data_IF_482984627497
#
_entry.id   IF_482984627497
#
_cell.length_a   1.000
_cell.length_b   1.000
_cell.length_c   1.000
_cell.angle_alpha   90.00
_cell.angle_beta   90.00
_cell.angle_gamma   90.00
#
_symmetry.space_group_name_H-M   'P 1'
#
loop_
_entity.id
_entity.type
_entity.pdbx_description
1 polymer ?
#
# COMPACT_ATOMS: atom_id res chain seq x y z
N UNK A 1 -11.38 -11.74 4.80
CA UNK A 1 -10.89 -11.04 3.82
C UNK A 1 -9.21 -11.06 4.39
N UNK A 2 -7.97 -11.37 3.89
CA UNK A 2 -7.05 -11.68 4.50
C UNK A 2 -6.22 -10.68 4.78
N UNK A 3 -5.83 -10.12 6.31
CA UNK A 3 -4.95 -8.91 6.55
C UNK A 3 -3.62 -8.74 6.54
N UNK A 4 -3.63 -10.35 7.26
CA UNK A 4 -2.02 -10.26 7.71
C UNK A 4 -1.80 -11.46 7.59
N UNK A 5 -2.21 -12.49 7.20
CA UNK A 5 -1.59 -14.30 7.50
C UNK A 5 -0.89 -14.71 5.93
N UNK A 6 -1.04 -14.10 4.50
CA UNK A 6 -0.48 -14.36 3.67
C UNK A 6 0.74 -14.10 4.19
N UNK A 7 1.56 -12.27 3.48
CA UNK A 7 3.11 -12.47 4.10
C UNK A 7 3.66 -12.51 4.95
N UNK A 8 2.52 -13.01 6.42
CA UNK A 8 3.65 -13.69 7.84
C UNK A 8 3.83 -14.61 7.45
N UNK A 9 2.80 -15.74 6.77
CA UNK A 9 2.42 -17.21 6.33
C UNK A 9 3.97 -17.18 5.75
N UNK A 10 4.20 -16.91 4.22
CA UNK A 10 5.06 -16.87 3.22
C UNK A 10 6.09 -16.19 3.57
N UNK A 11 6.53 -15.57 4.61
CA UNK A 11 7.58 -14.59 5.02
C UNK A 11 8.19 -13.55 4.24
N UNK A 12 7.89 -13.97 2.29
CA UNK A 12 8.23 -13.29 1.45
C UNK A 12 7.76 -13.49 0.62
N UNK A 13 7.46 -12.66 -0.59
CA UNK A 13 6.92 -13.54 -1.89
C UNK A 13 7.99 -13.26 -2.52
N UNK A 14 7.89 -14.33 -3.92
CA UNK A 14 8.64 -14.04 -4.92
C UNK A 14 8.24 -13.01 -6.48
N UNK A 15 9.48 -12.32 -6.75
CA UNK A 15 9.72 -11.49 -7.73
C UNK A 15 8.42 -11.16 -8.46
N UNK A 16 7.56 -12.33 -8.99
CA UNK A 16 6.17 -12.35 -9.85
C UNK A 16 5.08 -12.28 -9.11
N UNK A 17 5.17 -12.84 -8.04
CA UNK A 17 3.72 -12.44 -6.79
C UNK A 17 3.89 -10.65 -6.41
N UNK A 18 5.20 -10.53 -6.14
CA UNK A 18 4.97 -9.31 -5.71
C UNK A 18 4.57 -8.47 -6.69
N UNK A 19 5.20 -8.37 -7.80
CA UNK A 19 4.81 -7.88 -9.09
C UNK A 19 3.72 -7.56 -9.70
N UNK A 20 2.54 -8.73 -9.41
CA UNK A 20 0.95 -8.77 -9.76
C UNK A 20 0.26 -8.11 -8.37
N UNK A 21 0.79 -7.98 -7.37
CA UNK A 21 0.27 -7.08 -5.99
C UNK A 21 0.54 -5.54 -6.14
N UNK A 22 1.58 -5.55 -6.96
CA UNK A 22 1.87 -3.87 -6.87
C UNK A 22 1.62 -3.66 -7.89
N UNK A 23 1.22 -3.98 -9.36
CA UNK A 23 0.25 -3.56 -10.36
C UNK A 23 -0.78 -3.49 -9.77
N UNK A 24 -1.71 -4.57 -9.11
CA UNK A 24 -2.93 -3.99 -8.29
C UNK A 24 -3.13 -2.27 -7.66
N UNK A 25 -1.93 -2.36 -6.53
CA UNK A 25 -1.62 -1.26 -6.44
C UNK A 25 -2.01 0.27 -7.08
N UNK A 26 -0.52 0.17 -8.24
CA UNK A 26 -0.43 0.61 -9.31
C UNK A 26 -2.28 1.48 -10.00
N UNK A 27 -2.76 0.10 -10.10
CA UNK A 27 -4.00 0.64 -10.71
C UNK A 27 -5.14 1.27 -9.89
N UNK A 28 -5.58 1.00 -8.64
CA UNK A 28 -5.94 1.50 -7.69
C UNK A 28 -5.00 2.92 -7.03
N UNK A 29 -3.87 3.18 -7.10
CA UNK A 29 -3.72 4.99 -7.36
C UNK A 29 -3.83 5.51 -8.13
N UNK A 30 -3.99 4.90 -9.60
CA UNK A 30 -4.06 5.90 -10.92
C UNK A 30 -5.56 6.37 -10.75
N UNK A 31 -6.75 5.42 -10.32
CA UNK A 31 -8.05 5.30 -10.44
C UNK A 31 -8.18 6.35 -9.33
N UNK A 32 -7.93 6.30 -7.75
CA UNK A 32 -7.75 7.21 -6.87
C UNK A 32 -7.59 8.78 -6.76
N UNK A 33 -6.11 8.51 -7.69
CA UNK A 33 -5.70 10.42 -8.03
C UNK A 33 -6.23 11.08 -9.00
N UNK A 34 -6.89 10.24 -9.96
CA UNK A 34 -7.40 10.78 -10.79
C UNK A 34 -9.02 11.58 -10.66
N UNK A 35 -9.13 11.01 -9.65
CA UNK A 35 -10.47 12.11 -8.69
C UNK A 35 -9.88 12.51 -7.55
N UNK A 36 -8.58 13.18 -7.67
CA UNK A 36 -7.95 13.80 -6.74
C UNK A 36 -8.26 13.35 -5.36
N UNK A 37 -8.21 11.81 -4.88
CA UNK A 37 -8.31 11.36 -3.94
C UNK A 37 -6.78 10.85 -3.35
N UNK A 38 -6.06 10.67 -2.38
CA UNK A 38 -5.19 10.11 -1.49
C UNK A 38 -5.20 9.41 -0.75
N UNK A 39 -4.77 8.27 -0.64
CA UNK A 39 -5.11 6.95 0.72
C UNK A 39 -4.03 7.19 1.24
N UNK A 40 -2.81 7.28 1.58
CA UNK A 40 -2.13 7.74 2.50
C UNK A 40 -1.76 6.40 3.73
N UNK A 41 -2.59 5.56 3.72
CA UNK A 41 -2.22 4.31 4.96
C UNK A 41 -1.88 3.32 4.14
N UNK A 42 -1.47 3.01 3.10
CA UNK A 42 -1.03 1.78 2.42
C UNK A 42 0.16 1.08 3.38
N UNK A 43 -0.48 0.17 3.68
CA UNK A 43 0.42 -1.11 4.26
C UNK A 43 -0.46 -2.57 3.61
N UNK A 44 0.55 -3.71 4.48
CA UNK A 44 0.28 -5.15 4.12
C UNK A 44 -1.56 -5.31 4.81
N UNK A 45 -1.61 -5.09 5.84
CA UNK A 45 -2.63 -4.56 6.78
C UNK A 45 -4.07 -3.72 6.27
N UNK A 46 -3.65 -2.73 4.87
CA UNK A 46 -5.11 -2.83 4.09
C UNK A 46 -4.97 -3.37 3.22
N UNK A 47 -4.48 -4.53 2.67
CA UNK A 47 -5.14 -5.39 1.20
C UNK A 47 -5.24 -6.52 1.34
N UNK A 48 -6.61 -6.20 1.44
CA UNK A 48 -7.13 -7.87 1.45
C UNK A 48 -6.90 -8.64 -0.14
N UNK A 49 -7.12 -9.78 0.30
CA UNK A 49 -6.84 -10.79 -0.68
C UNK A 49 -8.47 -11.56 -0.96
N UNK A 50 -9.11 -11.29 -1.89
CA UNK A 50 -10.19 -11.78 -2.32
C UNK A 50 -10.71 -13.64 -2.86
N UNK A 51 -11.57 -14.05 -2.92
CA UNK A 51 -11.29 -15.79 -3.41
C UNK A 51 -10.81 -15.80 -4.92
N UNK A 52 -10.25 -14.95 -5.63
CA UNK A 52 -9.91 -15.07 -6.92
C UNK A 52 -8.98 -14.99 -6.62
N UNK A 53 -7.96 -14.47 -5.32
CA UNK A 53 -6.78 -13.94 -4.80
C UNK A 53 -6.24 -12.64 -5.59
N UNK A 54 -7.21 -11.77 -6.15
CA UNK A 54 -7.29 -10.43 -6.16
C UNK A 54 -7.58 -9.35 -4.80
N UNK A 55 -6.29 -8.19 -4.95
CA UNK A 55 -6.71 -7.23 -3.79
C UNK A 55 -7.94 -6.58 -3.82
N UNK A 56 -8.37 -5.93 -2.57
CA UNK A 56 -9.55 -5.37 -1.92
C UNK A 56 -8.19 -4.42 -1.05
N UNK A 57 -8.87 -3.27 -1.49
CA UNK A 57 -8.51 -2.16 -0.42
C UNK A 57 -8.89 -1.41 0.48
N UNK A 58 -8.66 -1.28 1.86
CA UNK A 58 -9.77 -1.43 2.98
C UNK A 58 -9.20 0.26 3.57
N UNK A 59 -9.46 0.32 4.65
CA UNK A 59 -9.58 1.60 5.39
C UNK A 59 -9.48 2.76 5.36
N UNK A 60 -9.88 3.44 4.38
CA UNK A 60 -10.30 4.53 3.91
C UNK A 60 -9.95 5.93 5.19
N UNK A 61 -9.48 5.31 6.20
CA UNK A 61 -9.76 6.69 7.28
C UNK A 61 -9.21 7.60 6.99
N UNK A 62 -7.91 7.77 6.64
CA UNK A 62 -7.17 8.66 6.26
C UNK A 62 -7.15 9.12 4.81
N UNK A 63 -7.95 8.17 3.77
CA UNK A 63 -7.97 8.82 2.70
C UNK A 63 -8.80 10.07 2.69
N UNK A 64 -8.15 10.93 1.46
CA UNK A 64 -9.06 12.17 1.29
C UNK A 64 -8.93 12.92 0.31
N UNK A 65 -10.11 13.91 -0.15
CA UNK A 65 -9.82 14.44 -1.51
C UNK A 65 -8.98 15.55 -1.23
N UNK A 66 -8.41 16.13 -2.25
CA UNK A 66 -7.39 16.69 -1.90
C UNK A 66 -7.29 18.15 -3.16
N UNK A 67 -7.76 19.58 -3.22
CA UNK A 67 -7.30 20.49 -4.56
C UNK A 67 -5.82 20.69 -4.54
N UNK A 68 -4.66 20.67 -3.99
CA UNK A 68 -3.60 21.07 -3.72
C UNK A 68 -2.38 20.39 -2.21
N UNK A 69 -2.49 20.39 -1.63
CA UNK A 69 -1.55 19.70 -0.10
C UNK A 69 -2.66 19.73 1.08
N UNK A 70 -2.54 18.73 2.04
CA UNK A 70 -2.95 18.71 2.58
C UNK A 70 -1.38 18.66 3.94
N UNK A 71 -1.59 18.75 5.27
CA UNK A 71 -0.50 18.81 6.49
C UNK A 71 -0.65 17.82 7.42
N UNK A 72 -1.83 17.15 7.85
CA UNK A 72 -2.26 15.79 8.58
C UNK A 72 -0.78 14.98 8.70
N UNK A 73 -0.39 14.77 9.63
CA UNK A 73 0.66 13.78 10.23
C UNK A 73 -0.36 12.75 10.30
N UNK A 74 -0.56 11.63 9.91
CA UNK A 74 -0.60 10.46 9.47
C UNK A 74 -0.17 9.41 8.72
N UNK A 75 -0.85 7.93 9.07
CA UNK A 75 -0.25 6.69 8.66
C UNK A 75 0.66 6.03 9.72
N UNK A 76 1.21 5.04 9.21
CA UNK A 76 2.00 4.00 9.51
C UNK A 76 3.19 4.36 9.68
N UNK A 77 4.35 4.62 10.66
CA UNK A 77 5.50 5.43 11.07
C UNK A 77 6.52 4.39 9.59
N UNK A 78 6.56 3.13 9.80
CA UNK A 78 7.39 2.85 8.21
C UNK A 78 6.98 2.80 7.32
N UNK A 79 6.06 3.39 7.13
CA UNK A 79 5.56 3.90 5.26
C UNK A 79 5.54 5.36 5.41
N UNK A 80 5.40 6.53 6.43
CA UNK A 80 5.82 7.64 6.03
C UNK A 80 6.47 7.95 5.42
N UNK A 81 6.42 9.00 4.19
CA UNK A 81 7.04 10.00 3.55
C UNK A 81 7.76 11.33 3.96
N UNK A 82 9.50 11.20 3.55
CA UNK A 82 9.97 12.14 4.22
C UNK A 82 9.25 13.59 4.37
N UNK A 83 8.64 14.10 3.45
CA UNK A 83 8.07 15.34 3.49
C UNK A 83 6.90 15.47 4.60
N UNK A 84 6.33 14.30 4.62
CA UNK A 84 5.31 14.46 5.85
C UNK A 84 5.72 14.70 6.95
N UNK A 85 7.10 14.28 7.67
CA UNK A 85 7.77 13.91 8.76
C UNK A 85 8.61 15.55 9.36
N UNK A 86 9.05 15.83 7.51
CA UNK A 86 9.47 17.50 7.51
C UNK A 86 8.47 18.48 7.37
N UNK A 87 6.78 18.12 7.54
CA UNK A 87 6.02 19.09 7.48
C UNK A 87 5.76 20.23 6.14
N UNK A 88 5.99 19.54 5.02
CA UNK A 88 6.17 20.36 4.29
C UNK A 88 5.05 20.65 3.14
N UNK A 89 3.89 20.33 3.55
CA UNK A 89 2.64 19.57 3.12
C UNK A 89 2.61 18.52 2.22
N UNK A 90 1.89 17.77 1.90
CA UNK A 90 1.93 16.56 0.76
C UNK A 90 0.90 16.58 0.04
N UNK A 91 0.73 15.61 -0.93
CA UNK A 91 -0.69 15.37 -1.89
C UNK A 91 0.10 13.89 -2.70
N UNK A 92 0.00 13.78 -3.98
CA UNK A 92 -0.73 12.34 -3.93
C UNK A 92 0.90 11.61 -3.88
N UNK A 93 2.01 11.91 -4.19
CA UNK A 93 3.52 11.36 -4.45
C UNK A 93 3.45 10.79 -3.24
N UNK A 94 2.89 10.66 -2.09
CA UNK A 94 3.05 9.73 -0.71
C UNK A 94 2.40 8.64 -1.13
N UNK A 95 1.34 8.22 -1.87
CA UNK A 95 1.16 7.28 -2.41
C UNK A 95 1.91 6.38 -3.13
N UNK A 96 2.96 7.10 -4.12
CA UNK A 96 4.05 6.46 -4.64
C UNK A 96 5.15 5.93 -3.96
N UNK A 97 5.35 6.67 -2.81
CA UNK A 97 6.19 6.64 -1.66
C UNK A 97 6.07 5.11 -0.87
N UNK A 98 4.87 5.27 -0.24
CA UNK A 98 4.20 3.93 0.30
C UNK A 98 4.23 3.06 -0.92
N UNK A 99 3.88 2.81 -2.17
CA UNK A 99 4.25 1.68 -3.19
C UNK A 99 5.66 0.83 -2.73
N UNK A 100 6.81 2.10 -2.73
CA UNK A 100 8.11 1.67 -2.77
C UNK A 100 8.28 1.01 -1.46
N UNK A 101 7.56 1.20 -0.43
CA UNK A 101 8.09 0.67 1.07
C UNK A 101 7.31 -0.59 0.95
N UNK A 102 6.15 -1.10 0.26
CA UNK A 102 5.67 -2.38 0.01
C UNK A 102 6.04 -3.24 -1.04
N UNK A 103 6.72 -2.86 -2.13
CA UNK A 103 7.36 -3.42 -2.86
C UNK A 103 8.36 -4.37 -2.43
N UNK A 104 9.50 -3.03 -1.92
CA UNK A 104 10.19 -3.23 -0.76
C UNK A 104 10.09 -4.99 0.33
N UNK A 105 8.92 -4.56 1.08
CA UNK A 105 8.53 -5.74 2.09
C UNK A 105 8.09 -6.86 1.62
N UNK A 106 7.02 -6.42 0.79
CA UNK A 106 6.68 -8.05 -0.21
C UNK A 106 7.80 -8.95 -0.74
N UNK A 107 9.23 -8.36 -0.87
CA UNK A 107 10.21 -9.18 -1.47
C UNK A 107 11.50 -9.34 -0.35
N UNK A 108 11.55 -9.05 0.41
CA UNK A 108 12.24 -9.01 2.02
C UNK A 108 11.82 -9.51 2.97
N UNK A 109 10.11 -9.60 3.43
CA UNK A 109 9.23 -9.62 4.73
C UNK A 109 9.72 -8.67 5.26
N UNK A 110 10.22 -7.53 5.37
CA UNK A 110 10.44 -6.37 6.32
C UNK A 110 10.66 -5.42 5.48
N UNK A 111 10.27 -4.28 5.86
CA UNK A 111 10.25 -2.67 5.34
C UNK A 111 11.70 -2.25 5.62
N UNK A 112 12.50 -1.54 4.47
CA UNK A 112 13.00 -0.28 4.29
C UNK A 112 13.90 -0.25 5.47
N UNK A 113 12.94 0.88 6.17
CA UNK A 113 13.29 1.83 7.43
C UNK A 113 12.00 1.20 8.57
N UNK A 114 12.98 0.53 9.57
CA UNK A 114 12.63 -0.33 10.65
C UNK A 114 13.44 0.22 11.79
N UNK A 115 13.15 0.07 12.74
CA UNK A 115 13.30 0.54 14.30
C UNK A 115 12.41 0.06 15.44
N UNK A 116 13.12 -0.03 16.65
CA UNK A 116 12.14 -0.43 17.98
C UNK A 116 11.48 0.92 18.21
N UNK A 117 11.73 1.78 17.93
CA UNK A 117 11.22 3.51 18.25
C UNK A 117 10.77 4.16 16.77
N UNK A 118 9.41 4.74 16.81
CA UNK A 118 9.44 5.58 15.95
C UNK A 118 10.24 6.55 15.55
N UNK A 119 10.85 6.65 16.54
CA UNK A 119 11.62 8.34 16.34
C UNK A 119 13.08 7.85 15.22
N UNK A 120 14.23 6.55 15.61
CA UNK A 120 14.84 5.70 15.26
C UNK A 120 13.83 5.39 13.37
N UNK A 121 12.98 5.15 13.57
CA UNK A 121 12.49 5.01 11.84
C UNK A 121 12.16 6.13 11.00
N UNK A 122 11.86 7.20 12.11
CA UNK A 122 11.62 8.86 11.13
C UNK A 122 12.76 9.25 10.82
N UNK A 123 14.48 9.15 11.41
CA UNK A 123 15.82 9.30 11.01
C UNK A 123 16.30 8.26 9.97
N UNK A 124 15.79 7.08 10.44
CA UNK A 124 16.34 5.85 8.76
C UNK A 124 15.48 6.59 7.66
N UNK A 125 14.32 7.16 7.66
CA UNK A 125 13.38 8.09 6.95
C UNK A 125 14.04 8.87 6.03
N UNK A 126 14.72 9.97 7.20
CA UNK A 126 14.92 11.15 6.59
C UNK A 126 16.92 10.73 6.19
N UNK A 127 17.31 9.82 6.50
CA UNK A 127 18.50 9.11 6.14
C UNK A 127 18.57 8.87 4.43
N UNK A 128 17.51 8.26 3.93
CA UNK A 128 17.27 7.74 2.73
C UNK A 128 18.51 6.56 2.56
N UNK A 129 19.04 6.00 3.45
CA UNK A 129 19.94 4.81 3.07
C UNK A 129 18.91 3.42 3.10
N UNK A 130 18.66 2.79 2.20
CA UNK A 130 18.42 1.82 1.53
C UNK A 130 19.37 0.56 0.91
N UNK A 131 19.13 -0.30 2.29
CA UNK A 131 20.09 -1.99 1.70
C UNK A 131 19.66 -2.55 1.11
N UNK A 132 20.06 -3.68 -0.16
CA UNK A 132 19.18 -4.22 -1.50
C UNK A 132 20.29 -5.61 -0.99
N UNK A 133 19.84 -6.94 -0.84
CA UNK A 133 20.49 -7.58 -0.46
C UNK A 133 20.90 -8.54 -1.92
N UNK A 134 21.81 -9.35 -2.29
CA UNK A 134 21.73 -9.67 -3.71
C UNK A 134 21.12 -10.53 -4.42
N UNK A 135 20.20 -10.89 -3.59
CA UNK A 135 18.96 -11.61 -4.37
C UNK A 135 17.66 -11.07 -4.60
N UNK A 136 18.07 -9.73 -4.30
CA UNK A 136 16.68 -8.58 -4.54
C UNK A 136 16.77 -8.27 -6.00
N UNK A 137 15.88 -8.88 -6.95
CA UNK A 137 15.70 -8.61 -7.95
C UNK A 137 15.95 -6.96 -8.69
N UNK A 138 16.59 -7.03 -9.83
CA UNK A 138 17.45 -5.95 -10.30
C UNK A 138 16.50 -4.66 -10.98
N UNK A 139 15.80 -5.17 -11.51
CA UNK A 139 14.78 -4.63 -11.96
C UNK A 139 13.67 -4.07 -11.18
N UNK A 140 13.09 -4.69 -9.77
CA UNK A 140 12.62 -4.39 -8.82
C UNK A 140 13.18 -3.39 -7.64
N UNK A 141 14.97 -3.50 -7.82
CA UNK A 141 15.49 -2.65 -6.90
C UNK A 141 15.35 -1.38 -7.79
N UNK A 142 15.29 -1.01 -9.20
CA UNK A 142 15.87 0.07 -10.16
C UNK A 142 14.14 0.88 -9.41
N UNK A 143 13.15 -0.22 -9.69
CA UNK A 143 11.36 0.79 -9.21
C UNK A 143 11.85 1.35 -8.56
N UNK A 144 11.95 0.40 -6.90
CA UNK A 144 11.81 1.00 -5.44
C UNK A 144 12.86 2.43 -5.43
N UNK A 145 14.15 2.35 -5.89
CA UNK A 145 14.90 3.31 -5.56
C UNK A 145 14.27 4.71 -6.18
N UNK A 146 13.25 4.79 -7.53
CA UNK A 146 12.94 5.62 -8.43
C UNK A 146 11.81 6.15 -7.72
N UNK A 147 10.81 5.32 -6.97
CA UNK A 147 9.61 5.40 -5.26
C UNK A 147 10.09 5.94 -4.38
N UNK A 148 11.00 5.69 -4.19
CA UNK A 148 11.87 5.83 -2.57
C UNK A 148 12.94 6.96 -2.55
N UNK A 149 12.57 7.72 -3.55
CA UNK A 149 12.87 9.14 -3.88
C UNK A 149 12.59 10.34 -3.21
N UNK A 150 13.38 10.64 -2.16
CA UNK A 150 13.14 12.22 -1.05
C UNK A 150 12.58 13.26 -2.60
N UNK A 151 13.35 13.70 -3.22
CA UNK A 151 12.83 14.74 -4.12
C UNK A 151 11.82 14.46 -5.05
N UNK A 152 10.96 15.14 -4.50
CA UNK A 152 9.35 15.43 -5.26
C UNK A 152 9.77 15.73 -6.73
N UNK A 153 10.52 16.12 -6.95
CA UNK A 153 10.83 16.61 -8.82
C UNK A 153 11.13 15.23 -9.58
N UNK A 154 11.70 13.97 -8.85
CA UNK A 154 12.52 13.36 -9.13
C UNK A 154 11.74 11.72 -9.04
N UNK A 155 10.79 11.70 -7.70
CA UNK A 155 10.07 10.65 -7.38
C UNK A 155 8.80 10.02 -8.75
N UNK A 156 8.93 8.60 -9.32
CA UNK A 156 8.35 8.17 -10.12
C UNK A 156 6.91 8.17 -9.61
N UNK A 157 5.99 8.58 -10.41
CA UNK A 157 4.22 8.51 -9.99
C UNK A 157 3.58 10.38 -9.96
N UNK A 158 5.11 11.32 -9.70
CA UNK A 158 5.14 12.49 -10.09
C UNK A 158 5.61 13.34 -10.99
N UNK A 159 6.15 12.71 -11.55
CA UNK A 159 7.13 13.31 -12.87
C UNK A 159 5.52 13.83 -14.04
N UNK A 160 6.24 14.42 -15.34
CA UNK A 160 5.51 14.51 -16.27
C UNK A 160 4.73 13.58 -17.12
N UNK A 161 5.18 12.83 -16.50
CA UNK A 161 4.16 10.86 -17.38
C UNK A 161 3.64 10.62 -16.36
N UNK A 162 3.68 10.77 -15.10
CA UNK A 162 2.65 10.53 -13.97
C UNK A 162 3.08 8.97 -13.56
N UNK A 163 1.53 8.42 -13.52
CA UNK A 163 1.53 6.83 -13.74
C UNK A 163 2.20 5.60 -14.64
N UNK A 164 2.89 6.48 -16.13
CA UNK A 164 3.07 6.17 -17.04
C UNK A 164 4.60 5.53 -16.32
N UNK A 165 5.05 6.28 -15.89
CA UNK A 165 6.78 6.10 -15.45
C UNK A 165 6.93 4.90 -14.40
N UNK A 166 5.70 4.56 -14.02
CA UNK A 166 5.83 3.26 -12.87
C UNK A 166 5.20 2.37 -14.16
N UNK A 167 4.12 2.06 -14.81
CA UNK A 167 3.51 1.15 -15.68
C UNK A 167 4.76 0.41 -16.50
N UNK A 168 5.25 1.73 -17.20
CA UNK A 168 6.43 1.43 -18.42
C UNK A 168 7.89 0.98 -17.80
N UNK A 169 8.00 1.20 -16.65
CA UNK A 169 9.41 0.83 -16.17
C UNK A 169 9.46 -0.95 -16.22
N UNK A 170 10.90 -1.34 -16.87
CA UNK A 170 11.39 -2.37 -16.81
C UNK A 170 11.03 -3.58 -15.84
N UNK A 171 10.12 -3.32 -14.88
CA UNK A 171 10.50 -4.46 -13.73
C UNK A 171 8.69 -4.81 -14.12
N UNK A 172 7.82 -4.29 -14.84
CA UNK A 172 6.63 -4.59 -15.22
C UNK A 172 6.67 -4.87 -16.74
N UNK A 173 7.73 -5.27 -17.55
CA UNK A 173 7.94 -5.12 -18.66
C UNK A 173 7.01 -6.49 -19.24
N UNK A 174 6.33 -6.99 -20.06
CA UNK A 174 5.77 -7.78 -20.53
C UNK A 174 4.46 -8.17 -19.29
N UNK A 175 4.28 -7.36 -18.22
CA UNK A 175 3.07 -7.16 -17.97
C UNK A 175 1.66 -6.82 -18.51
N UNK A 176 0.75 -7.54 -18.19
CA UNK A 176 -0.66 -7.09 -19.03
C UNK A 176 -1.40 -6.52 -18.37
N UNK A 177 -1.40 -5.11 -18.58
CA UNK A 177 -2.57 -3.91 -17.10
C UNK A 177 -4.08 -3.99 -17.50
N UNK A 178 -4.34 -4.42 -19.01
CA UNK A 178 -5.73 -4.63 -19.32
C UNK A 178 -6.28 -6.34 -18.49
N UNK A 179 -5.48 -7.13 -18.61
CA UNK A 179 -5.36 -8.77 -18.14
C UNK A 179 -5.67 -8.03 -16.56
N UNK A 180 -4.82 -7.77 -16.36
CA UNK A 180 -4.86 -7.52 -14.54
C UNK A 180 -5.98 -6.78 -14.07
N UNK A 181 -6.27 -5.57 -14.50
CA UNK A 181 -7.62 -4.68 -14.65
C UNK A 181 -9.31 -5.41 -14.62
N UNK A 182 -9.31 -6.50 -15.63
CA UNK A 182 -10.23 -7.63 -16.04
C UNK A 182 -10.70 -7.98 -15.02
N UNK A 183 -9.00 -8.72 -14.55
CA UNK A 183 -9.39 -9.54 -13.05
C UNK A 183 -9.11 -11.15 -14.08
N UNK A 184 -8.27 -11.11 -15.22
CA UNK A 184 -8.03 -12.60 -15.67
C UNK A 184 -6.73 -13.24 -16.38
N UNK A 185 -5.61 -12.61 -15.00
CA UNK A 185 -4.77 -13.36 -15.31
C UNK A 185 -4.67 -14.21 -14.17
N UNK A 186 -3.64 -15.05 -13.88
CA UNK A 186 -3.97 -15.93 -12.96
C UNK A 186 -3.38 -15.78 -11.42
N UNK A 187 -3.79 -15.27 -11.08
CA UNK A 187 -3.58 -14.92 -9.14
C UNK A 187 -2.08 -16.03 -9.11
N UNK A 188 -0.95 -15.33 -7.94
CA UNK A 188 -0.07 -16.36 -7.31
C UNK A 188 -0.18 -17.15 -6.25
N UNK A 189 -1.70 -16.76 -5.57
CA UNK A 189 -2.06 -17.15 -4.52
C UNK A 189 -3.94 -17.11 -4.69
N UNK A 190 -4.43 -18.18 -3.96
CA UNK A 190 -6.02 -17.95 -4.32
C UNK A 190 -6.28 -18.66 -2.56
N UNK A 191 -6.76 -17.91 -1.58
CA UNK A 191 -7.45 -18.11 -0.54
C UNK A 191 -8.16 -19.78 -0.27
N UNK A 192 -7.68 -20.66 0.48
CA UNK A 192 -8.63 -21.87 0.47
C UNK A 192 -9.97 -21.04 1.28
N UNK A 193 -11.18 -20.94 0.55
CA UNK A 193 -12.43 -20.89 1.17
C UNK A 193 -13.52 -21.31 1.20
N UNK A 194 -13.70 -22.19 1.93
CA UNK A 194 -15.31 -23.10 2.07
C UNK A 194 -16.76 -22.70 2.07
N UNK A 195 -16.48 -21.31 2.08
CA UNK A 195 -18.34 -20.80 1.65
C UNK A 195 -18.01 -18.90 1.89
N UNK A 196 -19.15 -18.40 1.87
CA UNK A 196 -19.07 -16.94 1.82
C UNK A 196 -19.05 -16.19 3.49
N UNK A 197 -19.40 -17.33 4.22
CA UNK A 197 -19.35 -16.81 5.52
C UNK A 197 -18.11 -17.25 6.30
N UNK A 198 -16.87 -17.68 5.72
CA UNK A 198 -15.53 -18.14 6.32
C UNK A 198 -14.59 -17.42 6.55
N UNK A 199 -14.76 -17.47 7.98
CA UNK A 199 -13.64 -16.53 8.91
C UNK A 199 -12.76 -17.25 8.94
N UNK A 200 -12.39 -18.58 8.74
CA UNK A 200 -10.65 -19.48 8.65
C UNK A 200 -9.56 -18.81 8.01
N UNK A 201 -10.01 -17.33 7.48
CA UNK A 201 -8.44 -16.96 7.01
C UNK A 201 -8.17 -15.66 7.80
N UNK A 202 -8.94 -15.60 9.50
CA UNK A 202 -9.20 -14.44 9.76
C UNK A 202 -8.38 -14.64 11.29
N UNK A 203 -7.80 -13.55 12.20
CA UNK A 203 -7.38 -13.94 13.22
C UNK A 203 -8.76 -14.14 14.24
N UNK A 204 -8.98 -15.34 14.63
CA UNK A 204 -10.08 -15.10 16.60
C UNK A 204 -9.75 -14.37 17.15
N UNK A 205 -10.30 -13.24 17.14
CA UNK A 205 -10.80 -12.06 18.34
C UNK A 205 -11.56 -12.35 19.33
N UNK A 206 -11.34 -11.85 20.37
CA UNK A 206 -12.33 -12.55 21.83
C UNK A 206 -13.32 -11.11 21.50
N UNK A 207 -15.15 -11.86 21.04
CA UNK A 207 -15.85 -11.05 21.15
C UNK A 207 -16.12 -9.61 22.34
N UNK A 208 -16.05 -8.78 21.70
CA UNK A 208 -16.36 -7.60 22.46
C UNK A 208 -17.50 -7.78 23.69
N UNK A 209 -17.29 -7.46 25.03
CA UNK A 209 -18.23 -7.72 25.88
C UNK A 209 -19.22 -6.38 26.34
N UNK A 210 -18.38 -5.20 25.91
CA UNK A 210 -18.69 -3.99 25.94
C UNK A 210 -20.09 -4.02 25.09
N UNK A 211 -21.57 -3.36 25.30
CA UNK A 211 -22.61 -3.11 24.43
C UNK A 211 -22.37 -1.67 24.14
N UNK A 212 -22.48 -1.68 22.81
CA UNK A 212 -22.13 -0.42 22.02
C UNK A 212 -23.25 0.55 22.82
N UNK A 213 -23.06 1.80 23.68
CA UNK A 213 -24.17 2.90 23.49
C UNK A 213 -24.78 2.94 22.71
N UNK A 214 -26.24 3.22 22.51
CA UNK A 214 -26.99 3.28 21.32
C UNK A 214 -27.11 4.70 21.29
N UNK A 215 -26.88 4.81 19.93
CA UNK A 215 -26.90 5.24 18.84
C UNK A 215 -28.26 6.30 19.18
N UNK A 216 -28.40 6.97 19.34
CA UNK A 216 -29.76 8.07 19.44
C UNK A 216 -29.50 8.99 17.97
N UNK A 217 -31.21 8.29 17.42
CA UNK A 217 -31.32 9.19 16.20
C UNK A 217 -30.56 11.02 15.87
N UNK A 218 -30.21 11.51 16.55
CA UNK A 218 -29.72 12.88 16.49
C UNK A 218 -28.55 12.60 16.88
N UNK A 219 -27.59 11.18 16.87
CA UNK A 219 -25.92 11.19 16.46
C UNK A 219 -25.33 10.16 15.35
N UNK A 220 -26.42 9.42 14.85
CA UNK A 220 -26.10 8.71 13.19
C UNK A 220 -26.07 9.96 12.22
N UNK A 221 -24.83 9.77 12.31
CA UNK A 221 -23.59 10.72 10.49
C UNK A 221 -24.02 10.13 9.71
N UNK A 222 -25.31 8.88 9.27
CA UNK A 222 -25.49 9.21 8.19
C UNK A 222 -26.78 9.10 7.78
N UNK A 223 -27.69 10.41 8.79
CA UNK A 223 -29.38 10.46 8.69
C UNK A 223 -29.29 11.59 7.60
N UNK A 224 -28.18 11.90 6.65
CA UNK A 224 -27.82 12.82 5.87
C UNK A 224 -27.89 12.27 4.22
N UNK A 225 -27.33 11.59 4.15
CA UNK A 225 -26.85 10.14 2.86
C UNK A 225 -28.43 9.53 1.96
#
# INVERSE_FOLDING_TARGET
TLDITLLRKTRRFENDAARFYAAQVTLIFEYLHDRNIIYRDLKPENLLVDAEGYLKLTDFGFAKVIEYRTYTLCGTPEYIAPEVLLNKGHGKPVDWWTLGILIYEMILGYPPFFDDEPMGVYQKILGGRIAFPKFFDKNAKLLVKRLLTPDLAQRYGNLKNGVADVKDHRWFAGFDWNACLKKSLPSPYKPPVKGMDDTSNFEAYPESTEQAPPVTGTMDPFTSW
#
